data_IF_571034175511
#
_entry.id   IF_571034175511
#
_cell.length_a   1.000
_cell.length_b   1.000
_cell.length_c   1.000
_cell.angle_alpha   90.00
_cell.angle_beta   90.00
_cell.angle_gamma   90.00
#
_symmetry.space_group_name_H-M   'P 1'
#
loop_
_entity.id
_entity.type
_entity.pdbx_description
1 polymer ?
#
# COMPACT_ATOMS: atom_id res chain seq x y z
N UNK A 1 13.74 -17.95 11.07
CA UNK A 1 12.45 -17.66 10.89
C UNK A 1 12.72 -16.01 9.49
N UNK A 2 12.04 -17.27 8.26
CA UNK A 2 12.68 -16.19 7.21
C UNK A 2 11.96 -15.26 7.12
N UNK A 3 12.21 -14.12 7.03
CA UNK A 3 12.79 -12.50 6.74
C UNK A 3 11.64 -12.63 5.57
N UNK A 4 10.77 -12.80 5.26
CA UNK A 4 10.17 -12.59 4.26
C UNK A 4 9.99 -10.88 3.57
N UNK A 5 11.12 -10.54 2.82
CA UNK A 5 10.51 -9.00 2.41
C UNK A 5 9.57 -8.60 2.41
N UNK A 6 8.75 -7.84 2.23
CA UNK A 6 7.92 -6.89 1.94
C UNK A 6 8.30 -6.00 0.72
N UNK A 7 7.84 -5.90 -0.17
CA UNK A 7 8.34 -4.77 -1.20
C UNK A 7 6.62 -4.12 -2.22
N UNK A 8 6.51 -3.07 -2.30
CA UNK A 8 5.82 -2.12 -3.53
C UNK A 8 6.09 -2.93 -4.86
N UNK A 9 5.52 -3.34 -5.50
CA UNK A 9 6.20 -3.61 -6.91
C UNK A 9 4.79 -2.57 -7.85
N UNK A 10 5.13 -2.33 -9.22
CA UNK A 10 4.00 -1.51 -9.81
C UNK A 10 3.41 -2.31 -10.48
N UNK A 11 2.42 -2.95 -10.28
CA UNK A 11 1.16 -3.85 -11.39
C UNK A 11 -0.01 -2.65 -12.17
N UNK A 12 -0.72 -2.77 -13.00
CA UNK A 12 -2.02 -1.75 -13.65
C UNK A 12 -1.84 -0.51 -13.50
N UNK A 13 -0.68 0.16 -13.47
CA UNK A 13 -0.03 1.51 -13.68
C UNK A 13 -0.06 1.63 -11.63
N UNK A 14 -0.54 1.30 -10.17
CA UNK A 14 -0.60 1.45 -9.35
C UNK A 14 0.75 0.79 -8.80
N UNK A 15 1.02 1.07 -7.50
CA UNK A 15 1.77 0.28 -6.44
C UNK A 15 0.98 -0.55 -5.69
N UNK A 16 1.34 -1.60 -5.58
CA UNK A 16 0.97 -3.07 -5.16
C UNK A 16 1.71 -3.91 -3.56
N UNK A 17 1.14 -3.52 -2.41
CA UNK A 17 1.74 -5.02 -1.66
C UNK A 17 2.31 -5.88 -2.28
N UNK A 18 3.36 -6.55 -1.87
CA UNK A 18 4.01 -8.04 -2.92
C UNK A 18 4.89 -8.72 -1.55
N UNK A 19 5.24 -9.85 -1.57
CA UNK A 19 5.83 -10.61 -1.14
C UNK A 19 6.73 -11.46 -1.69
N UNK A 20 7.97 -10.70 -1.29
CA UNK A 20 9.35 -11.90 -2.15
C UNK A 20 9.30 -12.90 -1.80
N UNK A 21 8.89 -14.12 -2.80
CA UNK A 21 9.48 -15.44 -2.69
C UNK A 21 10.59 -15.88 -3.24
N UNK A 22 11.35 -15.40 -4.25
CA UNK A 22 12.40 -15.94 -4.73
C UNK A 22 13.15 -14.76 -4.89
N UNK A 23 14.19 -14.25 -5.23
CA UNK A 23 15.36 -13.86 -5.84
C UNK A 23 15.75 -14.37 -7.17
N UNK A 24 15.67 -14.03 -8.17
CA UNK A 24 16.61 -14.79 -9.07
C UNK A 24 17.21 -14.02 -10.06
N UNK A 25 18.45 -14.29 -10.47
CA UNK A 25 19.64 -13.28 -10.87
C UNK A 25 19.25 -14.45 -12.13
N UNK A 26 18.83 -13.30 -13.20
CA UNK A 26 18.70 -13.99 -14.81
C UNK A 26 20.13 -13.12 -15.72
N UNK A 27 20.82 -14.06 -15.96
CA UNK A 27 21.94 -13.62 -16.93
C UNK A 27 21.28 -13.35 -17.71
N UNK A 28 21.35 -12.13 -18.80
CA UNK A 28 20.91 -12.30 -20.00
C UNK A 28 22.08 -12.63 -20.77
N UNK A 29 21.71 -13.10 -22.17
CA UNK A 29 22.64 -13.93 -23.45
C UNK A 29 23.76 -12.77 -23.50
N UNK A 30 23.56 -11.68 -23.43
CA UNK A 30 24.24 -10.52 -23.46
C UNK A 30 25.22 -10.00 -22.64
N UNK A 31 26.60 -10.84 -22.87
CA UNK A 31 27.82 -10.60 -21.62
C UNK A 31 28.16 -9.35 -21.01
N UNK A 32 27.18 -8.75 -20.83
CA UNK A 32 27.44 -7.10 -20.04
C UNK A 32 26.39 -6.70 -19.06
N UNK A 33 25.48 -7.35 -19.31
CA UNK A 33 24.21 -6.52 -17.36
C UNK A 33 23.78 -8.07 -17.28
N UNK A 34 24.13 -8.42 -15.76
CA UNK A 34 23.00 -8.58 -14.78
C UNK A 34 22.22 -8.15 -14.77
N UNK A 35 20.90 -8.51 -14.75
CA UNK A 35 19.38 -8.24 -14.32
C UNK A 35 19.03 -8.96 -13.47
N UNK A 36 19.03 -8.50 -12.11
CA UNK A 36 18.36 -9.29 -10.85
C UNK A 36 16.72 -9.07 -11.07
N UNK A 37 15.90 -10.24 -11.23
CA UNK A 37 14.76 -9.95 -11.32
C UNK A 37 14.08 -10.92 -9.76
N UNK A 38 12.69 -10.92 -9.23
CA UNK A 38 12.26 -10.84 -8.10
C UNK A 38 10.97 -11.57 -8.23
N UNK A 39 10.80 -13.06 -7.93
CA UNK A 39 9.46 -13.14 -8.07
C UNK A 39 8.69 -12.70 -6.71
N UNK A 40 8.15 -12.23 -7.28
CA UNK A 40 7.01 -11.70 -5.90
C UNK A 40 5.46 -12.33 -5.95
N UNK A 41 4.58 -12.23 -5.16
CA UNK A 41 3.17 -12.57 -4.63
C UNK A 41 2.80 -11.35 -4.38
N UNK A 42 1.54 -10.86 -4.90
CA UNK A 42 0.83 -9.97 -4.75
C UNK A 42 -0.05 -10.15 -3.61
N UNK A 43 -0.13 -9.65 -2.57
CA UNK A 43 -0.82 -9.84 -1.38
C UNK A 43 -2.59 -9.78 -1.76
N UNK A 44 -2.92 -9.16 -2.53
CA UNK A 44 -4.49 -8.59 -2.80
C UNK A 44 -5.02 -9.47 -3.96
N UNK A 45 -4.15 -10.38 -4.65
CA UNK A 45 -4.68 -11.07 -5.57
C UNK A 45 -3.83 -12.29 -5.57
N UNK A 46 -3.25 -12.95 -4.24
CA UNK A 46 -2.17 -14.01 -4.64
C UNK A 46 -1.96 -14.62 -6.04
N UNK A 47 -1.13 -13.87 -6.80
CA UNK A 47 -0.66 -13.60 -8.08
C UNK A 47 0.75 -12.88 -7.65
N UNK A 48 1.70 -14.23 -8.47
CA UNK A 48 2.62 -14.48 -8.52
C UNK A 48 3.54 -13.53 -9.91
N UNK A 49 4.73 -12.69 -9.52
CA UNK A 49 4.78 -11.99 -11.09
C UNK A 49 6.45 -12.03 -10.84
N UNK A 50 7.15 -12.10 -11.63
CA UNK A 50 8.13 -11.58 -11.87
C UNK A 50 8.78 -9.95 -12.61
N UNK A 51 9.41 -9.70 -11.30
CA UNK A 51 9.47 -7.75 -11.38
C UNK A 51 10.72 -7.45 -11.19
N UNK A 52 11.33 -7.06 -11.98
CA UNK A 52 12.87 -6.52 -11.70
C UNK A 52 13.37 -5.60 -10.10
N UNK A 53 14.55 -5.97 -10.13
CA UNK A 53 15.14 -5.70 -8.56
C UNK A 53 14.98 -4.28 -8.46
N UNK A 54 15.20 -3.42 -9.46
CA UNK A 54 15.33 -1.97 -9.52
C UNK A 54 14.09 -1.03 -9.77
N UNK A 55 12.75 -1.95 -9.95
CA UNK A 55 11.13 -1.53 -10.56
C UNK A 55 11.17 -1.92 -8.85
N UNK A 56 10.99 -2.55 -7.99
CA UNK A 56 10.76 -2.83 -6.30
C UNK A 56 11.25 -1.89 -5.72
N UNK A 57 10.12 -1.56 -4.33
CA UNK A 57 10.47 -0.95 -3.72
C UNK A 57 10.49 -1.32 -2.17
N UNK A 58 11.87 -1.54 -1.22
CA UNK A 58 11.29 -2.19 0.07
C UNK A 58 10.78 -1.66 0.87
N UNK A 59 9.60 -2.42 1.53
CA UNK A 59 9.18 -1.66 2.37
C UNK A 59 9.49 -2.40 3.61
N UNK A 60 10.45 -1.26 5.03
CA UNK A 60 10.50 -1.25 5.97
C UNK A 60 9.52 -0.75 6.86
N UNK A 61 9.10 -1.74 8.15
CA UNK A 61 8.34 -0.84 8.89
C UNK A 61 8.10 0.49 9.15
N UNK A 62 9.23 1.61 9.25
CA UNK A 62 9.19 2.86 9.51
C UNK A 62 8.94 3.82 7.82
N UNK A 63 8.88 2.89 7.11
CA UNK A 63 8.21 3.35 5.52
C UNK A 63 6.66 3.59 5.66
N UNK A 64 6.20 2.24 6.22
CA UNK A 64 4.80 1.59 6.39
C UNK A 64 4.12 2.42 7.40
N UNK A 65 5.10 3.14 8.12
CA UNK A 65 4.35 3.73 9.15
C UNK A 65 4.32 5.59 8.77
N UNK A 66 5.31 5.69 8.36
CA UNK A 66 5.38 7.44 7.57
C UNK A 66 4.10 7.19 6.54
N UNK A 67 3.87 6.11 5.71
CA UNK A 67 2.75 6.30 5.08
C UNK A 67 1.39 6.01 5.69
N UNK A 68 1.46 5.65 6.64
CA UNK A 68 -0.12 5.04 7.52
C UNK A 68 -0.40 6.71 7.72
N UNK A 69 0.67 7.34 8.80
CA UNK A 69 0.68 8.44 9.11
C UNK A 69 0.34 9.59 8.33
N UNK A 70 1.12 9.69 7.24
CA UNK A 70 0.91 10.59 6.35
C UNK A 70 -0.81 10.27 5.53
N UNK A 71 -1.47 8.62 5.31
CA UNK A 71 -2.79 8.87 4.74
C UNK A 71 -3.80 9.06 5.72
N UNK A 72 -3.32 8.79 7.32
CA UNK A 72 -4.36 8.99 8.05
C UNK A 72 -4.68 10.05 8.22
N UNK A 73 -3.62 11.60 8.51
CA UNK A 73 -4.20 12.71 8.52
C UNK A 73 -4.78 12.97 7.31
N UNK A 74 -4.89 12.42 5.82
CA UNK A 74 -5.77 13.10 4.92
C UNK A 74 -7.42 12.64 5.14
N UNK A 75 -7.37 11.14 5.84
CA UNK A 75 -8.80 10.53 5.58
C UNK A 75 -9.39 11.58 7.08
N UNK A 76 -9.03 12.45 8.20
CA UNK A 76 -9.44 13.19 9.06
C UNK A 76 -9.66 14.40 8.55
N UNK A 77 -10.26 15.06 7.19
CA UNK A 77 -11.04 16.25 6.86
C UNK A 77 -12.31 16.21 6.55
N UNK A 78 -12.59 15.14 6.44
CA UNK A 78 -14.61 15.05 5.97
C UNK A 78 -15.36 14.05 6.70
N UNK A 79 -15.29 14.31 8.22
CA UNK A 79 -16.20 14.21 8.85
C UNK A 79 -16.93 15.76 9.01
N UNK A 80 -17.56 15.84 8.12
CA UNK A 80 -18.38 17.23 8.21
C UNK A 80 -20.09 16.83 9.45
N UNK A 81 -19.43 17.11 11.15
CA UNK A 81 -20.07 17.04 11.77
C UNK A 81 -21.58 17.60 11.50
N UNK A 82 -22.61 16.42 11.54
CA UNK A 82 -23.73 17.00 11.34
C UNK A 82 -25.10 17.59 12.13
N UNK A 83 -24.97 19.27 11.14
CA UNK A 83 -25.47 19.82 12.10
C UNK A 83 -26.44 20.29 12.68
N UNK A 84 -27.06 19.15 13.85
CA UNK A 84 -28.32 18.75 14.06
C UNK A 84 -28.52 19.01 15.42
N UNK A 85 -27.71 19.46 16.38
CA UNK A 85 -27.37 19.24 17.37
C UNK A 85 -27.74 20.97 17.72
N UNK A 86 -28.80 21.45 17.83
CA UNK A 86 -28.94 22.71 17.98
C UNK A 86 -30.69 23.47 17.69
N UNK A 87 -31.60 22.88 18.42
CA UNK A 87 -32.97 23.61 17.94
C UNK A 87 -33.69 22.85 19.39
N UNK A 88 -33.75 23.40 20.32
CA UNK A 88 -34.54 23.41 21.00
C UNK A 88 -35.86 23.97 20.77
N UNK A 89 -37.26 23.24 20.23
CA UNK A 89 -38.22 23.53 19.24
C UNK A 89 -39.37 23.62 20.94
N UNK A 90 -39.91 24.84 21.49
CA UNK A 90 -40.81 24.94 22.28
C UNK A 90 -42.00 24.16 22.20
N UNK A 91 -42.44 23.76 23.92
CA UNK A 91 -43.66 23.53 23.83
C UNK A 91 -44.54 24.16 23.19
N UNK A 92 -46.00 24.03 22.59
CA UNK A 92 -47.01 24.64 22.62
C UNK A 92 -47.71 24.34 24.07
N UNK A 93 -48.28 25.22 24.94
CA UNK A 93 -48.60 25.17 26.13
C UNK A 93 -50.63 24.88 25.10
N UNK A 94 -51.36 24.30 26.23
CA UNK A 94 -52.83 24.23 25.75
C UNK A 94 -53.80 25.15 25.53
N UNK A 95 -54.60 24.89 24.92
CA UNK A 95 -56.15 24.92 26.03
C UNK A 95 -56.33 24.02 26.43
#
# INVERSE_FOLDING_TARGET
>A
MTDAQYVLCRWEKRLWPAKVLARTEMSTKNKRKKEFFLSVQILSLDEKIEVRSTDVETLKTAHIERIASSLGKSMSLSTKEPAWENGKTLLPRSP
#
